data_IF_971577123922
#
_entry.id   IF_971577123922
#
_cell.length_a   1.000
_cell.length_b   1.000
_cell.length_c   1.000
_cell.angle_alpha   90.00
_cell.angle_beta   90.00
_cell.angle_gamma   90.00
#
_symmetry.space_group_name_H-M   'P 1'
#
loop_
_entity.id
_entity.type
_entity.pdbx_description
1 polymer ?
#
# COMPACT_ATOMS: atom_id res chain seq x y z
N UNK A 1 -5.16 31.70 0.44
CA UNK A 1 -4.42 32.14 -0.99
C UNK A 1 -4.46 33.46 -0.41
N UNK A 2 -5.03 34.27 -0.25
CA UNK A 2 -5.31 35.95 -0.19
C UNK A 2 -4.04 35.99 0.86
N UNK A 3 -4.18 35.98 1.63
CA UNK A 3 -3.00 35.81 3.29
C UNK A 3 -1.53 35.94 2.94
N UNK A 4 -1.43 34.65 1.94
CA UNK A 4 0.08 34.43 1.46
C UNK A 4 0.58 35.29 0.50
N UNK A 5 -0.29 35.86 -0.70
CA UNK A 5 -0.74 36.65 -1.53
C UNK A 5 0.02 38.44 -1.30
N UNK A 6 -0.86 38.38 -0.25
CA UNK A 6 -0.49 40.07 0.53
C UNK A 6 0.96 40.17 1.42
N UNK A 7 0.82 38.97 2.20
CA UNK A 7 2.26 38.83 2.61
C UNK A 7 3.58 39.27 1.80
N UNK A 8 3.43 38.32 0.88
CA UNK A 8 4.47 37.48 -0.16
C UNK A 8 4.50 39.09 -1.13
N UNK A 9 4.00 39.72 -1.33
CA UNK A 9 3.60 41.04 -2.53
C UNK A 9 3.93 42.58 -1.01
N UNK A 10 3.12 42.67 -0.44
CA UNK A 10 3.01 43.71 0.19
C UNK A 10 4.38 44.54 1.06
N UNK A 11 5.12 43.52 1.76
CA UNK A 11 6.06 43.28 2.20
C UNK A 11 7.67 43.83 1.80
N UNK A 12 7.66 43.30 0.46
CA UNK A 12 8.47 43.77 -0.26
C UNK A 12 8.64 45.09 -1.20
N UNK A 13 7.53 45.53 -1.39
CA UNK A 13 6.68 46.82 -1.75
C UNK A 13 6.80 47.87 -0.78
N UNK A 14 6.89 47.57 0.72
CA UNK A 14 7.11 48.78 1.49
C UNK A 14 8.65 48.75 1.83
N UNK A 15 9.10 48.14 1.49
CA UNK A 15 10.90 47.97 1.61
C UNK A 15 11.54 48.90 0.18
N UNK A 16 10.31 49.00 -1.11
CA UNK A 16 10.74 49.38 -2.36
C UNK A 16 10.37 51.08 -2.44
N UNK A 17 9.22 51.40 -1.49
CA UNK A 17 8.58 52.21 -1.34
C UNK A 17 9.80 53.08 -0.71
N UNK A 18 10.83 53.06 0.23
CA UNK A 18 11.84 53.56 1.07
C UNK A 18 12.79 54.09 0.07
N UNK A 19 13.00 53.62 -1.13
CA UNK A 19 14.20 53.35 -1.50
C UNK A 19 14.06 54.93 -2.62
N UNK A 20 15.11 55.65 -2.81
CA UNK A 20 15.60 57.01 -3.50
C UNK A 20 15.25 56.58 -5.01
N UNK A 21 14.98 58.34 -5.46
CA UNK A 21 14.79 58.14 -6.85
C UNK A 21 16.37 57.29 -7.84
N UNK A 22 17.31 57.74 -7.27
CA UNK A 22 18.51 57.13 -7.95
C UNK A 22 18.68 55.65 -7.55
N UNK A 23 18.28 55.13 -6.53
CA UNK A 23 18.34 54.08 -6.31
C UNK A 23 17.60 53.40 -6.85
N UNK A 24 16.26 53.56 -7.02
CA UNK A 24 15.53 52.73 -8.21
C UNK A 24 15.85 52.73 -9.67
N UNK A 25 16.55 54.08 -10.20
CA UNK A 25 17.09 54.16 -11.73
C UNK A 25 18.09 52.89 -11.17
N UNK A 26 19.18 52.58 -11.03
CA UNK A 26 19.35 51.07 -10.30
C UNK A 26 19.01 49.86 -11.43
N UNK A 27 17.74 49.89 -10.68
CA UNK A 27 16.78 48.46 -10.62
C UNK A 27 16.67 48.62 -12.33
N UNK A 28 16.41 49.62 -12.80
CA UNK A 28 15.91 49.93 -14.40
C UNK A 28 16.80 49.96 -15.40
N UNK A 29 18.01 49.93 -15.39
CA UNK A 29 19.14 49.45 -15.95
C UNK A 29 19.24 48.32 -16.77
N UNK A 30 20.07 48.08 -17.37
CA UNK A 30 20.44 46.20 -18.23
C UNK A 30 20.45 45.23 -17.01
N UNK A 31 21.30 45.47 -15.97
CA UNK A 31 21.65 44.61 -14.85
C UNK A 31 20.48 44.96 -13.76
N UNK A 32 19.33 45.60 -13.93
CA UNK A 32 18.16 45.90 -12.85
C UNK A 32 18.07 44.66 -12.40
N UNK A 33 17.64 43.67 -13.75
CA UNK A 33 16.81 42.63 -13.50
C UNK A 33 17.76 41.41 -12.17
N UNK A 34 18.50 41.38 -12.81
CA UNK A 34 19.99 40.50 -11.87
C UNK A 34 19.89 41.16 -9.89
N UNK A 35 19.81 42.14 -10.24
CA UNK A 35 19.69 43.09 -8.61
C UNK A 35 18.55 42.77 -7.95
N UNK A 36 17.38 42.91 -8.96
CA UNK A 36 16.18 42.62 -8.12
C UNK A 36 15.69 41.01 -8.02
N UNK A 37 16.50 40.51 -8.55
CA UNK A 37 16.02 38.70 -8.29
C UNK A 37 17.14 38.44 -7.06
N UNK A 38 18.54 38.99 -6.89
CA UNK A 38 19.00 38.93 -5.58
C UNK A 38 18.34 39.94 -4.66
N UNK A 39 17.42 41.14 -4.71
CA UNK A 39 16.91 41.21 -3.69
C UNK A 39 15.71 40.43 -3.27
N UNK A 40 15.19 39.74 -4.28
CA UNK A 40 13.92 38.94 -3.79
C UNK A 40 14.67 37.52 -3.31
N UNK A 41 15.72 37.17 -3.41
CA UNK A 41 16.25 35.78 -3.21
C UNK A 41 16.58 36.18 -1.59
N UNK A 42 17.02 37.22 -1.36
CA UNK A 42 17.92 37.76 -0.13
C UNK A 42 16.11 38.16 1.04
N UNK A 43 14.76 38.18 0.66
CA UNK A 43 13.45 38.29 1.17
C UNK A 43 13.94 37.10 2.44
N UNK A 44 13.05 37.28 3.61
CA UNK A 44 13.37 36.38 4.82
C UNK A 44 11.95 35.33 4.01
N UNK A 45 11.24 36.07 3.99
CA UNK A 45 9.66 35.27 3.12
C UNK A 45 10.20 34.39 2.18
N UNK A 46 10.95 34.72 1.17
CA UNK A 46 11.02 33.76 0.18
C UNK A 46 12.45 32.51 0.32
N UNK A 47 13.09 33.29 1.43
CA UNK A 47 14.23 31.85 2.41
C UNK A 47 13.50 31.27 3.26
N UNK A 48 12.50 31.11 3.63
CA UNK A 48 11.97 30.41 4.39
C UNK A 48 10.93 29.54 3.66
N UNK A 49 10.38 29.96 2.40
CA UNK A 49 9.62 29.04 1.93
C UNK A 49 10.64 28.15 0.91
N UNK A 50 12.23 28.24 0.53
CA UNK A 50 13.22 27.37 -0.06
C UNK A 50 13.37 26.65 1.65
N UNK A 51 13.61 26.97 2.36
CA UNK A 51 13.68 26.28 3.74
C UNK A 51 12.56 25.48 3.45
N UNK A 52 11.64 25.50 3.43
CA UNK A 52 10.58 24.73 3.87
C UNK A 52 10.23 23.49 2.70
N UNK A 53 10.52 24.24 1.65
CA UNK A 53 10.73 23.24 0.20
C UNK A 53 11.92 21.98 0.66
N UNK A 54 13.06 22.88 1.46
CA UNK A 54 14.20 22.26 1.33
C UNK A 54 13.76 20.67 2.41
N UNK A 55 13.30 20.93 3.15
CA UNK A 55 12.31 20.72 4.22
C UNK A 55 11.60 19.27 3.82
N UNK A 56 10.57 19.49 3.18
CA UNK A 56 10.04 18.69 2.31
C UNK A 56 10.30 17.77 1.49
N UNK A 57 11.10 18.17 0.36
CA UNK A 57 11.88 17.11 -0.13
C UNK A 57 12.66 16.10 0.41
N UNK A 58 13.26 16.57 1.40
CA UNK A 58 14.26 15.78 2.43
C UNK A 58 13.12 14.61 3.47
N UNK A 59 12.33 15.03 3.61
CA UNK A 59 10.68 14.54 3.94
C UNK A 59 10.58 13.51 3.71
N UNK A 60 9.74 13.86 2.10
CA UNK A 60 9.23 12.88 0.88
C UNK A 60 10.60 12.34 0.17
N UNK A 61 11.96 12.00 0.32
CA UNK A 61 12.83 11.41 0.00
C UNK A 61 12.91 10.25 1.30
N UNK A 62 13.12 10.94 2.24
CA UNK A 62 13.55 9.54 3.41
C UNK A 62 11.92 8.78 3.42
N UNK A 63 10.73 9.12 2.89
CA UNK A 63 9.49 8.16 3.21
C UNK A 63 9.69 7.34 1.89
N UNK A 64 10.28 8.40 0.38
CA UNK A 64 10.45 6.80 -0.13
C UNK A 64 11.58 6.01 -0.28
N UNK A 65 12.58 6.21 0.34
CA UNK A 65 13.58 5.09 0.74
C UNK A 65 13.22 4.45 1.28
N UNK A 66 12.42 4.93 2.71
CA UNK A 66 11.57 4.19 3.75
C UNK A 66 10.33 2.81 2.84
N UNK A 67 9.85 3.72 2.24
CA UNK A 67 9.09 2.94 1.24
C UNK A 67 9.04 1.82 0.46
N UNK A 68 10.54 2.07 -0.10
CA UNK A 68 11.07 1.60 -1.01
C UNK A 68 12.01 0.11 -0.05
N UNK A 69 12.26 0.35 1.04
CA UNK A 69 12.84 -0.39 1.68
C UNK A 69 11.75 -1.24 2.21
N UNK A 70 10.73 -0.69 2.59
CA UNK A 70 9.51 -1.76 2.97
C UNK A 70 8.93 -3.20 1.94
N UNK A 71 8.85 -2.69 0.94
CA UNK A 71 8.55 -3.46 -0.17
C UNK A 71 9.26 -4.88 -0.02
N UNK A 72 10.53 -4.97 -0.15
CA UNK A 72 10.77 -6.55 0.09
C UNK A 72 10.66 -7.41 1.39
N UNK A 73 10.55 -6.47 1.98
CA UNK A 73 9.96 -7.13 3.61
C UNK A 73 8.50 -7.51 3.14
N UNK A 74 7.51 -6.85 2.94
CA UNK A 74 6.15 -7.28 2.17
C UNK A 74 6.62 -8.48 1.79
N UNK A 75 7.11 -8.36 0.46
CA UNK A 75 6.84 -9.32 -0.29
C UNK A 75 7.22 -10.70 -0.13
N UNK A 76 8.41 -10.62 0.98
CA UNK A 76 9.10 -12.01 1.71
C UNK A 76 8.14 -12.22 2.97
N UNK A 77 7.38 -11.47 3.42
CA UNK A 77 6.60 -12.19 4.47
C UNK A 77 5.09 -12.73 3.79
N UNK A 78 4.98 -11.77 2.67
CA UNK A 78 3.57 -12.77 2.21
C UNK A 78 4.00 -13.95 1.12
N UNK A 79 5.02 -14.34 0.64
CA UNK A 79 5.40 -15.45 0.32
C UNK A 79 5.41 -16.50 0.96
N UNK A 80 6.60 -16.02 2.67
CA UNK A 80 6.41 -17.55 3.81
C UNK A 80 4.64 -17.13 3.83
N UNK A 81 4.35 -16.40 4.24
CA UNK A 81 2.66 -16.79 4.55
C UNK A 81 1.99 -17.54 3.66
N UNK A 82 2.00 -17.52 2.08
CA UNK A 82 1.46 -18.25 1.20
C UNK A 82 2.13 -19.53 1.23
N UNK A 83 3.43 -19.71 1.48
CA UNK A 83 4.05 -21.28 1.62
C UNK A 83 3.20 -21.75 2.72
N UNK A 84 3.84 -21.49 3.65
CA UNK A 84 2.48 -21.87 5.32
C UNK A 84 1.95 -21.86 5.02
N UNK A 85 0.99 -21.66 4.19
CA UNK A 85 -0.77 -21.62 3.80
C UNK A 85 -1.27 -23.13 3.21
N UNK A 86 -0.03 -23.45 2.28
CA UNK A 86 -0.25 -24.45 1.33
C UNK A 86 0.34 -25.66 1.50
N UNK A 87 1.55 -25.60 2.49
CA UNK A 87 1.62 -26.41 3.53
C UNK A 87 0.76 -27.59 4.30
N UNK A 88 -0.35 -26.15 5.29
CA UNK A 88 -1.37 -26.48 5.94
C UNK A 88 -2.31 -27.20 5.57
N UNK A 89 -2.83 -26.69 3.48
CA UNK A 89 -3.69 -27.09 3.13
C UNK A 89 -3.04 -28.97 2.91
N UNK A 90 -1.96 -28.84 2.35
CA UNK A 90 -1.58 -30.10 2.01
C UNK A 90 -1.61 -31.01 3.35
N UNK A 91 -1.24 -30.61 4.45
CA UNK A 91 -1.17 -31.96 5.85
C UNK A 91 -2.54 -31.39 5.92
N UNK A 92 -3.65 -30.38 6.02
CA UNK A 92 -5.11 -30.73 6.22
C UNK A 92 -5.46 -32.18 5.54
N UNK A 93 -5.01 -32.10 4.13
CA UNK A 93 -5.56 -33.07 2.59
C UNK A 93 -5.11 -34.68 3.68
N UNK A 94 -4.33 -34.42 3.74
CA UNK A 94 -3.01 -35.88 3.93
C UNK A 94 -3.79 -36.54 5.63
N UNK A 95 -3.72 -35.58 6.71
CA UNK A 95 -4.68 -36.15 7.51
C UNK A 95 -5.89 -36.53 7.93
N UNK A 96 -6.81 -35.83 6.67
CA UNK A 96 -8.53 -36.04 6.46
C UNK A 96 -8.51 -37.56 5.52
N UNK A 97 -7.76 -37.83 4.68
CA UNK A 97 -7.16 -39.14 3.81
C UNK A 97 -6.49 -40.13 4.91
N UNK A 98 -5.89 -39.47 5.56
CA UNK A 98 -4.81 -40.75 6.55
C UNK A 98 -6.65 -41.27 7.76
N UNK A 99 -6.92 -40.69 7.94
CA UNK A 99 -8.14 -40.76 9.08
C UNK A 99 -9.47 -41.28 8.11
N UNK A 100 -9.78 -41.30 6.69
CA UNK A 100 -10.70 -42.10 6.26
C UNK A 100 -9.99 -43.68 6.23
N UNK A 101 -8.84 -43.72 5.86
CA UNK A 101 -8.57 -44.78 5.36
C UNK A 101 -8.74 -45.45 6.60
N UNK A 102 -7.88 -45.20 8.15
CA UNK A 102 -7.87 -45.82 9.17
C UNK A 102 -9.50 -46.26 9.63
N UNK A 103 -10.32 -45.68 9.28
CA UNK A 103 -11.51 -45.64 9.26
C UNK A 103 -12.23 -46.91 8.71
N UNK A 104 -11.76 -46.98 7.37
CA UNK A 104 -12.11 -47.76 6.32
C UNK A 104 -11.31 -49.31 6.70
N UNK A 105 -10.15 -49.38 7.47
CA UNK A 105 -9.03 -50.45 7.98
C UNK A 105 -9.89 -51.30 9.41
N UNK A 106 -9.99 -50.02 9.70
CA UNK A 106 -11.22 -50.38 10.87
C UNK A 106 -12.76 -51.42 10.65
N UNK A 107 -13.10 -50.97 10.01
CA UNK A 107 -14.79 -51.22 9.57
C UNK A 107 -14.01 -52.73 9.05
N UNK A 108 -12.80 -52.98 8.40
CA UNK A 108 -12.76 -54.34 7.37
C UNK A 108 -12.14 -55.66 8.77
N UNK A 109 -11.14 -54.93 9.56
CA UNK A 109 -10.66 -55.64 10.84
C UNK A 109 -12.01 -56.22 11.23
N UNK A 110 -12.46 -55.69 11.70
CA UNK A 110 -13.83 -56.06 12.79
C UNK A 110 -14.76 -56.87 11.71
N UNK A 111 -14.76 -57.24 10.72
CA UNK A 111 -15.53 -57.76 9.40
C UNK A 111 -14.66 -58.85 9.21
N UNK A 112 -13.45 -58.99 9.28
CA UNK A 112 -12.38 -60.25 9.16
C UNK A 112 -12.57 -60.89 10.58
N UNK A 113 -12.48 -60.15 12.04
CA UNK A 113 -12.27 -61.00 12.53
C UNK A 113 -13.88 -61.59 13.15
N UNK A 114 -15.24 -61.07 12.84
CA UNK A 114 -16.03 -61.68 12.95
C UNK A 114 -16.36 -63.31 12.19
N UNK A 115 -15.56 -62.81 11.31
CA UNK A 115 -15.63 -63.98 10.21
C UNK A 115 -14.13 -65.48 10.64
N UNK A 116 -13.58 -64.94 10.90
CA UNK A 116 -12.63 -66.16 11.61
C UNK A 116 -12.96 -66.22 13.28
N UNK A 117 -13.68 -66.25 13.31
CA UNK A 117 -15.36 -67.09 14.64
C UNK A 117 -14.25 -66.01 16.10
N UNK A 118 -13.83 -65.32 15.76
CA UNK A 118 -13.42 -63.93 17.42
C UNK A 118 -14.42 -64.11 18.28
N UNK A 119 -14.54 -63.88 19.19
CA UNK A 119 -15.46 -64.28 20.38
C UNK A 119 -16.01 -63.04 20.78
N UNK A 120 -16.52 -62.34 19.61
CA UNK A 120 -17.98 -61.23 19.98
C UNK A 120 -19.21 -61.80 19.49
N UNK A 121 -20.16 -60.86 20.53
CA UNK A 121 -21.19 -61.08 19.93
C UNK A 121 -22.06 -60.48 18.82
N UNK A 122 -22.75 -61.23 18.63
CA UNK A 122 -23.56 -60.63 17.22
C UNK A 122 -24.06 -59.19 17.02
N UNK A 123 -24.66 -58.96 18.12
CA UNK A 123 -25.19 -57.82 18.87
C UNK A 123 -23.71 -56.92 18.81
N UNK A 124 -22.73 -56.74 19.51
CA UNK A 124 -21.36 -56.27 19.87
C UNK A 124 -20.95 -56.18 18.50
N UNK A 125 -20.42 -56.92 17.44
CA UNK A 125 -20.18 -56.60 16.61
C UNK A 125 -20.96 -56.07 16.23
N UNK A 126 -22.21 -56.02 15.21
CA UNK A 126 -23.37 -55.13 14.74
C UNK A 126 -23.50 -53.61 15.38
N UNK A 127 -23.07 -52.93 16.17
CA UNK A 127 -22.89 -51.92 16.83
C UNK A 127 -21.69 -51.47 16.57
N UNK A 128 -20.75 -51.95 16.27
CA UNK A 128 -19.20 -51.28 16.67
C UNK A 128 -19.22 -51.30 14.77
N UNK A 129 -19.46 -52.27 14.16
CA UNK A 129 -19.46 -51.97 12.47
C UNK A 129 -20.13 -51.38 11.83
N UNK A 130 -21.07 -50.54 12.53
CA UNK A 130 -22.33 -49.65 11.92
C UNK A 130 -21.89 -48.52 12.46
N UNK A 131 -21.03 -48.53 13.66
CA UNK A 131 -20.41 -47.04 13.95
C UNK A 131 -19.01 -46.66 12.83
N UNK A 132 -18.32 -48.12 13.01
CA UNK A 132 -16.86 -47.86 11.79
C UNK A 132 -17.73 -47.58 10.75
N UNK A 133 -18.52 -48.08 9.83
CA UNK A 133 -19.18 -48.01 8.34
C UNK A 133 -19.65 -46.21 8.15
N UNK A 134 -20.57 -45.92 9.26
CA UNK A 134 -20.92 -44.60 9.29
C UNK A 134 -20.09 -43.61 9.73
N UNK A 135 -19.38 -43.92 10.19
CA UNK A 135 -17.76 -43.10 10.37
C UNK A 135 -16.87 -42.88 9.24
N UNK A 136 -16.74 -44.22 8.46
CA UNK A 136 -15.79 -43.93 7.17
C UNK A 136 -16.78 -43.35 6.19
N UNK A 137 -18.09 -43.84 5.99
CA UNK A 137 -18.85 -43.22 4.51
C UNK A 137 -18.81 -41.32 5.13
N UNK A 138 -19.13 -41.02 6.56
CA UNK A 138 -19.14 -39.39 6.73
C UNK A 138 -17.57 -38.98 6.14
N UNK A 139 -16.51 -39.53 6.75
CA UNK A 139 -15.43 -39.28 6.63
C UNK A 139 -14.81 -39.66 5.05
N UNK A 140 -15.12 -39.93 4.38
CA UNK A 140 -15.18 -39.74 2.95
C UNK A 140 -15.46 -38.92 2.11
N UNK A 141 -17.45 -38.41 2.91
CA UNK A 141 -18.03 -37.28 1.43
C UNK A 141 -17.12 -36.09 2.45
N UNK A 142 -16.65 -35.76 3.69
CA UNK A 142 -15.75 -34.73 3.80
C UNK A 142 -14.39 -34.66 3.36
N UNK A 143 -13.61 -35.78 2.98
CA UNK A 143 -12.44 -35.60 1.73
C UNK A 143 -12.95 -35.48 1.26
N UNK A 144 -13.90 -35.49 0.27
CA UNK A 144 -14.60 -35.44 -0.99
C UNK A 144 -14.84 -33.66 -1.08
N UNK A 145 -15.27 -33.40 -0.07
CA UNK A 145 -16.15 -32.24 -0.12
C UNK A 145 -14.88 -31.24 -0.03
N UNK A 146 -13.67 -31.39 1.00
CA UNK A 146 -12.69 -30.66 1.42
C UNK A 146 -11.83 -30.21 -0.25
N UNK A 147 -11.64 -31.76 -0.63
CA UNK A 147 -10.86 -31.05 -2.00
C UNK A 147 -11.79 -30.49 -3.03
N UNK A 148 -13.01 -30.44 -3.11
CA UNK A 148 -13.70 -29.38 -3.79
C UNK A 148 -13.83 -28.19 -3.30
N UNK A 149 -13.51 -27.77 -2.09
CA UNK A 149 -13.24 -26.77 -1.24
C UNK A 149 -12.24 -25.63 -2.25
N UNK A 150 -10.83 -26.43 -1.47
CA UNK A 150 -9.80 -26.25 -2.02
C UNK A 150 -9.46 -26.09 -3.47
N UNK A 151 -9.89 -26.79 -4.10
CA UNK A 151 -10.09 -26.50 -5.98
C UNK A 151 -10.68 -25.35 -5.80
N UNK A 152 -11.50 -24.72 -5.44
CA UNK A 152 -12.40 -23.33 -5.59
C UNK A 152 -11.29 -22.83 -5.56
N UNK A 153 -10.90 -22.66 -4.13
CA UNK A 153 -10.49 -21.43 -3.78
C UNK A 153 -8.99 -21.50 -4.58
N UNK A 154 -8.17 -21.90 -5.14
CA UNK A 154 -7.33 -22.23 -6.05
C UNK A 154 -7.41 -21.46 -7.31
N UNK A 155 -9.06 -21.49 -7.88
CA UNK A 155 -9.37 -21.01 -9.11
C UNK A 155 -9.85 -19.53 -8.77
N UNK A 156 -10.17 -18.35 -7.70
CA UNK A 156 -10.12 -17.48 -7.28
C UNK A 156 -8.75 -16.42 -7.18
N UNK A 157 -8.66 -15.52 -7.53
CA UNK A 157 -7.17 -14.91 -7.94
C UNK A 157 -7.13 -14.45 -6.40
N UNK A 158 -6.71 -15.34 -5.69
CA UNK A 158 -5.84 -14.83 -4.14
C UNK A 158 -5.47 -13.51 -3.97
N UNK A 159 -6.00 -12.36 -3.28
CA UNK A 159 -5.54 -11.27 -3.10
C UNK A 159 -3.87 -10.75 -3.62
N UNK A 160 -3.69 -10.85 -5.08
CA UNK A 160 -2.00 -10.08 -5.20
C UNK A 160 -2.28 -8.79 -4.25
N UNK A 161 -1.48 -8.70 -3.69
CA UNK A 161 -0.79 -7.59 -3.30
C UNK A 161 -1.30 -6.98 -4.48
N UNK A 162 -1.71 -5.37 -4.60
CA UNK A 162 -2.10 -4.77 -5.39
C UNK A 162 -0.77 -4.21 -5.85
N UNK A 163 -0.51 -5.15 -7.27
CA UNK A 163 0.98 -4.91 -7.81
C UNK A 163 1.05 -2.80 -8.04
N UNK A 164 2.16 -2.68 -7.16
CA UNK A 164 2.17 -0.99 -6.74
C UNK A 164 2.13 -0.50 -8.66
N UNK A 165 0.77 0.35 -9.09
CA UNK A 165 0.80 0.55 -10.46
C UNK A 165 2.28 0.88 -11.22
N UNK A 166 2.52 0.84 -11.55
CA UNK A 166 3.66 0.98 -12.36
C UNK A 166 3.45 2.38 -12.48
N UNK A 167 4.95 3.01 -11.56
CA UNK A 167 5.46 4.04 -11.77
C UNK A 167 3.96 5.14 -12.73
N UNK A 168 3.29 5.64 -11.30
CA UNK A 168 2.31 7.11 -11.24
C UNK A 168 3.10 8.29 -12.00
N UNK A 169 2.64 8.29 -12.56
CA UNK A 169 3.21 9.82 -13.12
C UNK A 169 3.71 11.05 -11.90
N UNK A 170 4.98 11.29 -11.74
CA UNK A 170 5.08 12.38 -10.64
C UNK A 170 3.73 13.00 -10.52
N UNK A 171 3.33 13.40 -9.27
CA UNK A 171 2.17 14.35 -9.07
C UNK A 171 2.15 15.58 -9.61
N UNK A 172 1.74 16.26 -10.77
CA UNK A 172 2.27 17.28 -11.23
C UNK A 172 2.09 18.74 -10.36
N UNK A 173 3.18 18.86 -9.56
CA UNK A 173 3.81 19.47 -9.26
C UNK A 173 3.36 20.82 -9.94
N UNK A 174 2.32 21.32 -10.01
CA UNK A 174 1.82 22.80 -10.63
C UNK A 174 3.10 23.59 -9.65
N UNK A 175 4.24 23.68 -9.90
CA UNK A 175 5.35 25.05 -9.90
C UNK A 175 4.33 26.07 -10.89
N UNK A 176 3.93 26.91 -9.84
CA UNK A 176 3.61 28.49 -10.67
C UNK A 176 4.79 28.67 -11.19
N UNK A 177 5.02 28.79 -12.41
CA UNK A 177 6.19 29.39 -13.29
C UNK A 177 5.48 30.96 -13.61
N UNK A 178 5.89 31.83 -13.39
CA UNK A 178 5.43 33.22 -14.10
C UNK A 178 5.12 33.15 -15.31
N UNK A 179 4.06 33.16 -16.23
CA UNK A 179 3.80 33.19 -17.81
C UNK A 179 3.91 34.16 -18.29
N UNK A 180 4.94 34.50 -18.60
CA UNK A 180 5.35 35.39 -19.11
C UNK A 180 4.44 35.67 -20.78
N UNK A 181 3.98 36.16 -21.37
CA UNK A 181 3.08 35.99 -22.26
C UNK A 181 3.82 36.80 -23.46
N UNK A 182 3.49 35.26 -24.48
CA UNK A 182 3.22 35.50 -25.85
C UNK A 182 4.82 35.47 -26.51
N UNK A 183 4.52 34.97 -26.97
CA UNK A 183 4.78 34.25 -28.93
C UNK A 183 4.04 33.64 -29.58
N UNK A 184 3.24 34.33 -30.67
CA UNK A 184 2.80 33.84 -31.42
C UNK A 184 3.64 32.25 -32.42
N UNK A 185 2.86 30.99 -31.74
CA UNK A 185 3.26 29.93 -33.34
C UNK A 185 2.28 29.47 -33.48
N UNK A 186 1.16 29.48 -34.49
CA UNK A 186 -0.07 28.37 -34.93
C UNK A 186 0.12 27.21 -35.34
N UNK A 187 -1.13 26.23 -35.15
CA UNK A 187 -0.59 24.74 -35.74
C UNK A 187 -0.15 23.73 -34.65
N UNK A 188 -0.91 23.10 -33.80
CA UNK A 188 -1.63 21.59 -34.44
C UNK A 188 -2.32 21.03 -33.35
N UNK A 189 -4.13 21.02 -33.84
CA UNK A 189 -4.93 20.04 -33.30
C UNK A 189 -4.97 18.97 -32.25
N UNK A 190 -6.21 18.39 -32.18
CA UNK A 190 -6.72 18.41 -30.83
C UNK A 190 -7.51 16.71 -30.57
N UNK A 191 -8.00 16.69 -29.32
CA UNK A 191 -8.99 15.68 -28.88
C UNK A 191 -8.48 15.24 -27.70
N UNK A 192 -8.82 15.12 -26.30
CA UNK A 192 -9.04 14.75 -25.27
C UNK A 192 -10.40 14.89 -24.21
N UNK A 193 -11.38 13.90 -23.77
CA UNK A 193 -12.64 14.22 -23.63
C UNK A 193 -12.69 14.54 -22.28
N UNK A 194 -13.27 15.37 -21.63
CA UNK A 194 -13.36 15.33 -19.79
C UNK A 194 -13.70 14.31 -19.13
N UNK A 195 -12.39 14.06 -18.19
CA UNK A 195 -13.19 13.24 -16.88
C UNK A 195 -13.56 14.03 -15.96
N UNK A 196 -15.11 13.88 -15.73
CA UNK A 196 -15.57 13.73 -14.88
C UNK A 196 -14.81 14.15 -13.10
N UNK A 197 -15.06 14.76 -12.65
CA UNK A 197 -14.93 15.35 -11.37
C UNK A 197 -14.79 14.43 -10.17
N UNK A 198 -14.12 13.84 -8.95
CA UNK A 198 -14.32 12.79 -8.21
C UNK A 198 -13.92 13.63 -6.96
N UNK A 199 -14.21 13.48 -5.94
CA UNK A 199 -13.97 14.37 -5.22
C UNK A 199 -13.19 13.84 -3.97
N UNK A 200 -12.39 14.66 -3.73
CA UNK A 200 -11.26 13.97 -2.66
C UNK A 200 -11.60 13.99 -1.26
N UNK A 201 -11.06 12.84 -0.40
CA UNK A 201 -11.82 12.86 0.85
C UNK A 201 -11.23 14.30 1.94
N UNK A 202 -12.00 14.70 2.15
CA UNK A 202 -11.30 15.94 2.96
C UNK A 202 -10.73 15.40 4.76
N UNK A 203 -9.20 14.94 5.11
CA UNK A 203 -9.14 14.69 6.29
C UNK A 203 -8.76 15.96 7.08
N UNK A 204 -9.58 15.29 8.66
CA UNK A 204 -9.47 16.39 9.51
C UNK A 204 -8.42 16.77 10.10
N UNK A 205 -8.54 18.51 10.78
CA UNK A 205 -6.92 19.15 10.53
C UNK A 205 -7.17 18.89 12.47
N UNK A 206 -6.63 17.34 12.82
CA UNK A 206 -6.30 17.88 14.42
C UNK A 206 -5.75 16.28 15.08
N UNK A 207 -4.78 16.28 14.60
CA UNK A 207 -4.30 14.69 15.41
C UNK A 207 -3.50 15.49 16.02
N UNK A 208 -3.43 15.42 17.78
CA UNK A 208 -1.94 15.76 18.64
C UNK A 208 -0.92 14.49 17.86
N UNK A 209 0.41 15.14 17.64
CA UNK A 209 1.51 14.04 17.93
C UNK A 209 1.95 13.35 19.05
N UNK A 210 1.70 12.19 18.88
CA UNK A 210 2.17 11.18 20.43
C UNK A 210 3.66 12.23 20.21
N UNK A 211 4.58 12.70 21.21
CA UNK A 211 5.76 13.03 21.22
C UNK A 211 6.70 11.74 21.47
N UNK A 212 7.71 11.55 20.45
CA UNK A 212 8.66 10.28 19.94
C UNK A 212 9.55 10.59 21.37
N UNK A 213 9.61 9.91 22.22
CA UNK A 213 11.40 9.91 23.10
C UNK A 213 12.45 10.09 22.67
N UNK A 214 13.52 10.83 22.73
CA UNK A 214 14.81 11.31 21.78
C UNK A 214 15.54 9.45 22.03
N UNK A 215 15.83 9.16 21.39
CA UNK A 215 16.98 8.02 21.01
C UNK A 215 18.46 8.37 21.41
N UNK A 216 19.14 7.52 22.38
CA UNK A 216 20.48 8.07 22.43
C UNK A 216 21.55 7.73 21.27
N UNK A 217 22.87 8.27 20.87
CA UNK A 217 23.81 8.47 20.33
C UNK A 217 24.34 7.13 20.39
N UNK A 218 24.79 6.22 19.23
CA UNK A 218 25.40 4.66 19.23
C UNK A 218 26.91 4.91 19.08
N UNK A 219 27.53 4.45 20.06
CA UNK A 219 29.15 4.77 20.54
C UNK A 219 29.33 4.27 19.07
#
# INVERSE_FOLDING_TARGET
>A
MDHIVNLTIQLPLHSFGSLSSEELEVYLNEEGDEKLDEFVKSLNQVKELYREKEMLLASNKSLAEYNLSQKPILESEYEALVTKRNEAVELAKKCQSSAYAEAEEFSEKLSDGFLDGSEESLDDFLEKFQEARNLSHSRRVKVDKMKEIIAKESSMPSSRIPEPVGALPPPSIQIPYPHYSNWNASSCNPSVPPLSALPYPTQPTSMIYPFMPAYPPIP
#
